data_IF_930086872457
#
_entry.id   IF_930086872457
#
_cell.length_a   1.000
_cell.length_b   1.000
_cell.length_c   1.000
_cell.angle_alpha   90.00
_cell.angle_beta   90.00
_cell.angle_gamma   90.00
#
_symmetry.space_group_name_H-M   'P 1'
#
loop_
_entity.id
_entity.type
_entity.pdbx_description
1 polymer ?
#
# COMPACT_ATOMS: atom_id res chain seq x y z
N UNK A 1 78.25 -3.77 -25.03
CA UNK A 1 77.05 -4.52 -24.44
C UNK A 1 75.99 -3.39 -24.31
N UNK A 2 75.05 -2.93 -25.04
CA UNK A 2 73.80 -3.74 -25.42
C UNK A 2 72.82 -4.63 -24.67
N UNK A 3 71.48 -3.10 -24.31
CA UNK A 3 70.41 -3.78 -24.59
C UNK A 3 69.54 -4.04 -23.15
N UNK A 4 69.14 -3.88 -22.52
CA UNK A 4 67.90 -3.89 -22.02
C UNK A 4 67.47 -3.37 -20.64
N UNK A 5 67.48 -2.47 -20.32
CA UNK A 5 67.16 -1.62 -18.90
C UNK A 5 65.88 -0.90 -19.40
N UNK A 6 65.08 -1.16 -20.86
CA UNK A 6 63.87 -0.75 -20.66
C UNK A 6 62.20 -1.48 -20.91
N UNK A 7 62.16 -2.27 -20.41
CA UNK A 7 61.01 -3.63 -20.10
C UNK A 7 60.15 -3.58 -19.22
N UNK A 8 60.60 -2.22 -17.97
CA UNK A 8 59.69 -2.41 -16.58
C UNK A 8 59.02 -1.16 -16.74
N UNK A 9 59.06 -0.19 -17.42
CA UNK A 9 58.59 0.83 -17.31
C UNK A 9 56.88 1.13 -18.08
N UNK A 10 56.62 -0.16 -18.72
CA UNK A 10 55.85 0.18 -19.69
C UNK A 10 54.52 -0.64 -19.05
N UNK A 11 54.76 -1.38 -17.95
CA UNK A 11 53.40 -1.78 -16.85
C UNK A 11 52.81 -0.70 -16.17
N UNK A 12 53.67 0.40 -15.37
CA UNK A 12 52.83 0.86 -14.81
C UNK A 12 51.97 2.20 -14.76
N UNK A 13 52.34 2.20 -16.61
CA UNK A 13 51.53 4.06 -17.29
C UNK A 13 50.39 3.32 -17.59
N UNK A 14 49.72 2.18 -17.89
CA UNK A 14 48.46 1.54 -18.06
C UNK A 14 46.93 1.41 -17.44
N UNK A 15 47.86 1.50 -15.91
CA UNK A 15 46.72 1.97 -15.06
C UNK A 15 46.17 2.91 -14.32
N UNK A 16 46.47 4.27 -15.19
CA UNK A 16 46.09 5.09 -14.36
C UNK A 16 45.11 5.97 -15.09
N UNK A 17 44.84 5.20 -16.57
CA UNK A 17 43.76 5.84 -17.72
C UNK A 17 42.26 5.32 -17.50
N UNK A 18 41.96 4.28 -16.22
CA UNK A 18 41.20 3.51 -16.46
C UNK A 18 40.02 4.67 -15.00
N UNK A 19 40.65 5.91 -14.15
CA UNK A 19 39.92 6.73 -13.40
C UNK A 19 38.93 7.53 -13.87
N UNK A 20 39.18 7.45 -15.10
CA UNK A 20 37.63 8.01 -15.78
C UNK A 20 36.66 7.63 -16.25
N UNK A 21 35.48 8.37 -15.24
CA UNK A 21 34.02 8.04 -15.33
C UNK A 21 33.35 7.04 -14.16
N UNK A 22 33.70 6.74 -13.25
CA UNK A 22 32.85 6.59 -12.53
C UNK A 22 32.48 7.39 -11.31
N UNK A 23 31.42 8.01 -12.20
CA UNK A 23 30.84 9.27 -11.65
C UNK A 23 29.96 8.92 -11.05
N UNK A 24 30.20 8.88 -9.47
CA UNK A 24 29.49 8.54 -8.19
C UNK A 24 28.82 10.37 -8.29
N UNK A 25 28.76 10.55 -9.60
CA UNK A 25 26.54 11.25 -9.69
C UNK A 25 25.46 10.35 -9.37
N UNK A 26 25.76 9.70 -8.61
CA UNK A 26 24.15 9.57 -8.09
C UNK A 26 23.67 10.82 -8.24
N UNK A 27 22.95 11.25 -8.59
CA UNK A 27 22.31 12.57 -8.84
C UNK A 27 21.09 11.92 -7.54
N UNK A 28 21.03 13.33 -6.90
CA UNK A 28 19.99 13.51 -5.67
C UNK A 28 18.92 13.68 -6.38
N UNK A 29 18.65 13.05 -7.03
CA UNK A 29 17.08 13.05 -8.30
C UNK A 29 16.73 12.32 -8.92
N UNK A 30 17.83 10.84 -8.64
CA UNK A 30 17.43 9.89 -9.93
C UNK A 30 16.59 8.54 -9.04
N UNK A 31 16.26 8.39 -7.81
CA UNK A 31 15.84 7.25 -7.53
C UNK A 31 13.77 8.21 -7.40
N UNK A 32 13.35 7.15 -8.32
CA UNK A 32 11.47 8.01 -8.00
C UNK A 32 11.09 7.15 -6.87
N UNK A 33 10.57 8.04 -6.43
CA UNK A 33 9.74 7.44 -5.18
C UNK A 33 8.40 7.70 -5.16
N UNK A 34 7.38 6.63 -4.27
CA UNK A 34 5.83 7.06 -4.56
C UNK A 34 5.87 6.94 -2.45
N UNK A 35 5.13 7.91 -2.54
CA UNK A 35 5.15 7.76 -0.58
C UNK A 35 3.95 8.13 -0.51
N UNK A 36 3.09 6.93 -0.02
CA UNK A 36 1.71 6.80 0.32
C UNK A 36 1.52 6.83 1.92
N UNK A 37 0.99 7.67 2.49
CA UNK A 37 0.37 7.54 4.02
C UNK A 37 -0.76 6.37 4.35
N UNK A 38 -1.17 5.64 5.12
CA UNK A 38 -1.95 4.77 5.23
C UNK A 38 -2.55 4.67 6.96
N UNK A 39 -4.06 4.23 6.91
CA UNK A 39 -4.20 4.21 8.30
C UNK A 39 -5.12 2.33 8.07
N UNK A 40 -4.74 1.75 9.54
CA UNK A 40 -5.36 0.81 9.54
C UNK A 40 -6.51 0.98 10.41
N UNK A 41 -7.91 0.97 9.67
CA UNK A 41 -9.26 1.22 10.08
C UNK A 41 -9.65 0.50 10.97
N UNK A 42 -10.10 -0.96 10.67
CA UNK A 42 -10.38 -1.68 11.39
C UNK A 42 -10.26 -3.19 10.97
N UNK A 43 -10.88 -3.93 11.56
CA UNK A 43 -10.90 -5.88 11.12
C UNK A 43 -12.32 -6.09 10.98
N UNK A 44 -13.07 -6.23 10.17
CA UNK A 44 -14.55 -5.94 9.78
C UNK A 44 -15.02 -7.91 9.83
N UNK A 45 -15.62 -8.56 10.88
CA UNK A 45 -15.66 -10.10 10.68
C UNK A 45 -17.07 -9.83 9.68
N UNK A 46 -17.60 -9.22 9.69
CA UNK A 46 -19.38 -9.58 8.99
C UNK A 46 -19.70 -8.21 8.40
N UNK A 47 -20.41 -7.82 7.16
CA UNK A 47 -21.08 -6.75 7.19
C UNK A 47 -22.38 -7.08 6.50
N UNK A 48 -23.44 -5.95 7.47
CA UNK A 48 -24.67 -6.17 7.33
C UNK A 48 -25.59 -5.75 6.15
N UNK A 49 -26.43 -6.46 5.68
CA UNK A 49 -26.73 -6.33 3.89
C UNK A 49 -28.70 -5.95 4.48
N UNK A 50 -29.17 -5.75 3.70
CA UNK A 50 -30.75 -5.61 3.20
C UNK A 50 -31.21 -7.06 3.90
N UNK A 51 -30.61 -8.08 3.00
CA UNK A 51 -30.82 -9.65 2.51
C UNK A 51 -30.14 -10.31 3.33
N UNK A 52 -29.50 -9.71 4.79
CA UNK A 52 -28.68 -10.57 5.71
C UNK A 52 -27.20 -10.37 5.68
N UNK A 53 -26.17 -10.65 6.09
CA UNK A 53 -24.87 -10.63 5.87
C UNK A 53 -23.85 -11.28 5.07
N UNK A 54 -22.53 -10.36 5.23
CA UNK A 54 -21.65 -11.09 4.52
C UNK A 54 -20.40 -11.36 5.38
N UNK A 55 -19.60 -12.37 5.45
CA UNK A 55 -18.37 -12.11 6.10
C UNK A 55 -17.27 -13.20 5.37
N UNK A 56 -16.27 -13.06 5.27
CA UNK A 56 -15.11 -13.88 3.99
C UNK A 56 -15.41 -15.66 4.98
N UNK A 57 -14.99 -16.16 4.40
CA UNK A 57 -14.88 -17.61 4.28
C UNK A 57 -13.85 -18.12 4.61
N UNK A 58 -13.02 -18.75 5.65
CA UNK A 58 -11.75 -19.43 5.91
C UNK A 58 -12.65 -20.85 6.83
N UNK A 59 -11.78 -21.47 7.35
CA UNK A 59 -11.78 -23.04 7.50
C UNK A 59 -12.29 -22.69 9.35
N UNK A 60 -12.76 -21.83 9.84
CA UNK A 60 -13.19 -22.02 10.76
C UNK A 60 -14.17 -20.78 11.22
N UNK A 61 -14.63 -20.05 10.66
CA UNK A 61 -15.36 -18.79 10.79
C UNK A 61 -15.26 -17.56 10.87
N UNK A 62 -13.98 -17.62 11.41
CA UNK A 62 -13.07 -16.10 12.03
C UNK A 62 -12.34 -15.68 10.71
N UNK A 63 -12.46 -15.20 10.07
CA UNK A 63 -12.48 -14.38 8.65
C UNK A 63 -12.59 -13.26 8.99
N UNK A 64 -12.08 -12.11 8.61
CA UNK A 64 -12.29 -10.72 8.34
C UNK A 64 -11.41 -9.94 7.30
N UNK A 65 -11.75 -9.10 6.70
CA UNK A 65 -11.32 -8.12 5.99
C UNK A 65 -10.86 -6.83 7.22
N UNK A 66 -9.02 -6.88 6.44
CA UNK A 66 -8.51 -5.36 7.14
C UNK A 66 -8.45 -4.33 6.72
N UNK A 67 -8.96 -3.72 6.82
CA UNK A 67 -9.56 -2.15 6.01
C UNK A 67 -8.61 -1.38 6.14
N UNK A 68 -8.01 -0.39 5.32
CA UNK A 68 -7.14 0.34 5.11
C UNK A 68 -7.81 1.68 4.50
N UNK A 69 -7.25 2.76 4.62
CA UNK A 69 -7.57 4.31 4.40
C UNK A 69 -6.61 4.39 4.08
N UNK A 70 -5.80 4.72 2.61
CA UNK A 70 -5.04 5.85 1.84
C UNK A 70 -5.42 7.08 1.77
N UNK A 71 -4.63 7.87 2.77
CA UNK A 71 -4.61 9.21 3.75
C UNK A 71 -3.73 10.27 2.79
N UNK A 72 -2.70 9.88 2.04
CA UNK A 72 -2.14 10.69 1.07
C UNK A 72 -1.64 10.07 0.08
N UNK A 73 -0.86 10.65 -1.34
CA UNK A 73 -0.27 9.92 -2.52
C UNK A 73 1.21 11.27 -2.77
N UNK A 74 2.30 10.97 -2.77
CA UNK A 74 3.37 12.07 -3.09
C UNK A 74 4.38 10.75 -3.62
N UNK A 75 4.56 12.10 -4.71
CA UNK A 75 5.84 11.60 -5.74
C UNK A 75 7.11 12.58 -5.71
N UNK A 76 7.94 11.88 -6.36
CA UNK A 76 9.20 12.14 -6.53
C UNK A 76 10.40 11.72 -7.26
N UNK A 77 11.07 12.24 -8.51
CA UNK A 77 11.78 11.87 -9.22
C UNK A 77 11.48 12.37 -10.35
N UNK A 78 12.40 13.07 -10.81
CA UNK A 78 11.95 14.23 -12.27
C UNK A 78 11.72 13.22 -13.21
N UNK A 79 11.79 11.62 -13.65
CA UNK A 79 11.28 10.51 -14.80
C UNK A 79 10.07 9.88 -14.19
N UNK A 80 9.65 10.29 -12.92
CA UNK A 80 8.31 9.46 -12.67
C UNK A 80 7.17 10.92 -13.30
N UNK A 81 5.97 10.34 -14.25
CA UNK A 81 5.08 11.68 -14.79
C UNK A 81 3.94 11.35 -13.89
N UNK A 82 3.94 10.10 -13.08
CA UNK A 82 2.36 9.89 -12.09
C UNK A 82 2.64 8.48 -11.47
N UNK A 83 1.60 7.89 -10.88
CA UNK A 83 1.43 6.50 -10.36
C UNK A 83 0.33 6.27 -10.48
N UNK A 84 0.30 4.66 -10.85
CA UNK A 84 -0.93 3.71 -10.77
C UNK A 84 -1.26 2.79 -9.61
N UNK A 85 -2.15 3.69 -8.82
CA UNK A 85 -2.74 2.84 -7.88
C UNK A 85 -4.04 1.46 -8.06
N UNK A 86 -3.10 0.27 -8.02
CA UNK A 86 -3.47 -0.95 -8.33
C UNK A 86 -3.85 -1.58 -7.21
N UNK A 87 -5.22 -1.94 -6.97
CA UNK A 87 -5.51 -3.09 -5.79
C UNK A 87 -4.53 -4.42 -5.33
N UNK A 88 -4.56 -4.61 -6.71
CA UNK A 88 -3.82 -6.05 -6.69
C UNK A 88 -2.16 -5.66 -6.52
N UNK A 89 -1.87 -4.53 -6.17
CA UNK A 89 -0.35 -4.80 -5.56
C UNK A 89 -0.16 -4.93 -4.42
N UNK A 90 -0.94 -4.48 -3.67
CA UNK A 90 -1.16 -4.28 -2.33
C UNK A 90 -1.33 -5.63 -1.06
N UNK A 91 -0.77 -5.89 -0.14
CA UNK A 91 -1.19 -7.13 0.88
C UNK A 91 -0.91 -6.72 1.75
N UNK A 92 -1.08 -7.84 3.17
CA UNK A 92 -0.59 -7.90 4.17
C UNK A 92 0.07 -9.33 4.52
N UNK A 93 0.80 -9.41 5.18
CA UNK A 93 1.75 -10.53 5.50
C UNK A 93 1.50 -10.70 7.24
N UNK A 94 1.05 -11.52 7.46
CA UNK A 94 1.08 -12.28 9.01
C UNK A 94 1.86 -13.86 9.09
N UNK A 95 2.82 -13.71 9.98
CA UNK A 95 3.33 -15.02 9.80
C UNK A 95 4.11 -15.31 8.41
N UNK A 96 3.89 -16.31 8.56
CA UNK A 96 4.24 -17.22 6.96
C UNK A 96 3.41 -16.66 6.00
N UNK A 97 2.05 -16.24 6.08
CA UNK A 97 1.17 -16.02 5.36
C UNK A 97 0.71 -14.60 4.63
N UNK A 98 0.58 -14.99 3.18
CA UNK A 98 0.94 -13.10 2.45
C UNK A 98 -0.53 -13.51 2.12
N UNK A 99 -1.52 -12.22 2.16
CA UNK A 99 -2.59 -12.14 2.35
C UNK A 99 -3.13 -11.01 0.93
N UNK A 100 -3.32 -11.50 -0.32
CA UNK A 100 -3.23 -10.10 -1.23
C UNK A 100 -4.56 -9.42 -1.50
N UNK A 101 -5.08 -8.24 -1.57
CA UNK A 101 -6.02 -7.27 -1.61
C UNK A 101 -7.42 -8.07 -2.46
N UNK A 102 -6.61 -8.02 -4.03
CA UNK A 102 -7.15 -9.26 -4.94
C UNK A 102 -7.68 -10.33 -4.77
N UNK A 103 -7.40 -11.08 -3.80
CA UNK A 103 -7.28 -11.95 -4.00
C UNK A 103 -8.70 -12.78 -3.93
N UNK A 104 -9.37 -13.57 -4.93
CA UNK A 104 -10.63 -14.21 -4.78
C UNK A 104 -10.33 -15.31 -3.52
N UNK A 105 -11.55 -14.66 -2.60
CA UNK A 105 -11.97 -15.59 -1.08
C UNK A 105 -13.54 -15.34 -1.61
N UNK A 106 -13.66 -16.58 -0.58
CA UNK A 106 -15.37 -16.82 -0.48
C UNK A 106 -16.27 -16.18 0.42
N UNK A 107 -17.14 -16.00 0.13
CA UNK A 107 -17.78 -15.37 1.12
C UNK A 107 -19.06 -15.63 0.95
N UNK A 108 -19.23 -16.19 3.03
CA UNK A 108 -20.88 -16.63 3.06
C UNK A 108 -21.85 -15.10 2.82
N UNK A 109 -23.18 -15.77 1.88
CA UNK A 109 -24.42 -15.16 2.02
C UNK A 109 -25.09 -15.68 2.65
N UNK A 110 -25.80 -14.78 3.12
CA UNK A 110 -27.11 -15.48 3.82
C UNK A 110 -28.56 -15.58 2.80
N UNK A 111 -28.57 -15.59 1.11
CA UNK A 111 -28.99 -15.45 0.50
C UNK A 111 -28.99 -16.38 -0.64
N UNK A 112 -27.78 -16.70 -0.50
CA UNK A 112 -27.20 -17.38 -1.76
C UNK A 112 -26.31 -18.58 -1.78
N UNK A 113 -25.89 -18.75 -0.15
CA UNK A 113 -24.83 -19.95 0.61
C UNK A 113 -23.93 -19.11 0.70
N UNK A 114 -22.49 -20.13 -0.05
CA UNK A 114 -21.19 -19.30 -0.30
C UNK A 114 -21.33 -18.59 -2.09
N UNK A 115 -20.83 -17.75 -2.04
CA UNK A 115 -20.23 -17.19 -3.23
C UNK A 115 -18.88 -16.43 -3.35
N UNK A 116 -18.32 -16.51 -4.92
CA UNK A 116 -17.00 -15.87 -5.05
C UNK A 116 -17.09 -14.51 -4.57
N UNK A 117 -16.50 -13.74 -3.92
CA UNK A 117 -16.10 -12.37 -3.48
C UNK A 117 -15.99 -11.90 -5.06
N UNK A 118 -15.13 -11.93 -5.68
CA UNK A 118 -14.99 -11.56 -6.96
C UNK A 118 -16.73 -12.14 -8.29
N UNK A 119 -16.94 -12.60 -7.49
CA UNK A 119 -18.45 -12.19 -8.64
C UNK A 119 -19.02 -10.69 -8.50
N UNK A 120 -19.44 -10.24 -9.42
CA UNK A 120 -20.18 -8.99 -9.73
C UNK A 120 -20.70 -8.53 -8.89
N UNK A 121 -22.19 -9.03 -8.37
CA UNK A 121 -23.11 -8.89 -7.55
C UNK A 121 -22.09 -8.46 -5.84
N UNK A 122 -21.26 -10.14 -5.21
CA UNK A 122 -20.71 -9.93 -4.45
C UNK A 122 -19.56 -8.81 -4.19
N UNK A 123 -19.17 -8.30 -5.47
CA UNK A 123 -18.21 -7.57 -5.59
C UNK A 123 -18.57 -6.15 -5.30
N UNK A 124 -19.63 -5.95 -6.03
CA UNK A 124 -20.25 -4.66 -5.79
C UNK A 124 -20.63 -4.19 -4.50
N UNK A 125 -20.88 -5.65 -3.95
CA UNK A 125 -22.41 -5.14 -2.32
C UNK A 125 -20.94 -4.61 -1.63
N UNK A 126 -19.72 -5.58 -1.51
CA UNK A 126 -18.72 -5.21 -0.60
C UNK A 126 -17.68 -3.81 -0.95
N UNK A 127 -17.86 -3.15 -2.19
CA UNK A 127 -17.50 -1.98 -2.49
C UNK A 127 -18.21 -1.04 -2.39
N UNK A 128 -19.26 -0.89 -2.60
CA UNK A 128 -20.07 -0.03 -2.05
C UNK A 128 -20.76 0.44 -0.04
N UNK A 129 -20.67 -0.88 0.39
CA UNK A 129 -20.71 -1.31 2.15
C UNK A 129 -19.70 -0.57 2.39
N UNK A 130 -18.59 -1.36 1.91
CA UNK A 130 -17.42 -0.18 2.74
C UNK A 130 -16.31 1.08 1.86
N UNK A 131 -17.37 1.20 0.82
CA UNK A 131 -16.62 2.59 0.17
C UNK A 131 -15.18 2.51 -0.01
N UNK A 132 -15.01 1.06 -0.91
CA UNK A 132 -13.93 1.27 -1.65
C UNK A 132 -13.62 2.18 -3.07
N UNK A 133 -12.12 2.49 -2.82
CA UNK A 133 -11.36 3.10 -4.10
C UNK A 133 -11.80 2.22 -5.27
N UNK A 134 -11.92 2.90 -6.72
CA UNK A 134 -11.55 1.95 -8.19
C UNK A 134 -10.58 1.31 -7.64
N UNK A 135 -10.71 0.12 -8.14
CA UNK A 135 -10.00 -1.28 -8.52
C UNK A 135 -8.29 -0.30 -9.13
N UNK A 136 -8.18 0.09 -10.04
CA UNK A 136 -7.30 0.68 -10.70
C UNK A 136 -7.42 2.75 -10.89
N UNK A 137 -6.78 3.45 -10.81
CA UNK A 137 -6.66 4.66 -10.91
C UNK A 137 -5.23 5.15 -10.99
N UNK A 138 -5.46 6.20 -12.15
CA UNK A 138 -3.68 6.48 -12.59
C UNK A 138 -4.00 8.16 -11.93
N UNK A 139 -3.10 8.48 -11.09
CA UNK A 139 -2.56 9.51 -10.48
C UNK A 139 -1.29 10.66 -11.09
N UNK A 140 -1.95 11.55 -11.83
CA UNK A 140 -0.81 12.28 -12.18
C UNK A 140 0.24 13.21 -11.34
N UNK A 141 1.34 12.83 -11.63
CA UNK A 141 2.81 13.53 -10.66
C UNK A 141 2.02 14.89 -9.94
N UNK A 142 1.13 14.88 -8.89
CA UNK A 142 0.95 15.98 -8.18
C UNK A 142 1.08 15.54 -6.71
N UNK A 143 0.26 16.51 -5.61
CA UNK A 143 0.62 16.32 -4.40
C UNK A 143 -0.87 15.71 -4.27
N UNK A 144 -1.50 14.69 -3.41
CA UNK A 144 -2.83 14.73 -3.32
C UNK A 144 -2.85 14.24 -1.15
N UNK A 145 -3.01 15.76 -0.79
CA UNK A 145 -2.93 15.31 0.34
C UNK A 145 -4.08 14.53 1.51
N UNK A 146 -5.24 14.09 0.59
CA UNK A 146 -6.24 13.87 1.49
C UNK A 146 -6.77 13.09 0.42
N UNK A 147 -6.35 11.82 -0.22
CA UNK A 147 -6.83 11.11 -0.89
C UNK A 147 -8.20 10.32 -0.23
N UNK A 148 -8.58 9.97 1.14
CA UNK A 148 -9.31 8.93 1.60
C UNK A 148 -9.83 7.85 0.86
N UNK A 149 -8.81 7.15 0.09
CA UNK A 149 -8.98 5.57 -0.73
C UNK A 149 -8.77 4.38 0.38
N UNK A 150 -10.39 4.11 -0.03
CA UNK A 150 -10.24 3.00 1.14
C UNK A 150 -9.92 1.65 0.19
N UNK A 151 -8.94 0.53 0.53
CA UNK A 151 -9.07 -0.95 0.26
C UNK A 151 -9.05 -1.61 1.21
N UNK A 152 -9.59 -2.86 1.45
CA UNK A 152 -9.54 -4.17 1.56
C UNK A 152 -8.94 -5.22 1.39
N UNK A 153 -7.85 -6.33 2.74
CA UNK A 153 -7.72 -7.10 2.32
C UNK A 153 -8.30 -8.74 2.96
N UNK A 154 -8.67 -9.43 2.19
CA UNK A 154 -9.73 -10.43 3.44
C UNK A 154 -8.52 -11.28 3.59
N UNK A 155 -8.58 -12.19 5.28
CA UNK A 155 -8.06 -12.61 5.68
C UNK A 155 -9.15 -13.79 5.92
N UNK A 156 -8.89 -14.88 5.30
CA UNK A 156 -10.32 -16.28 5.58
C UNK A 156 -10.09 -16.45 6.41
N UNK A 157 -9.19 -16.69 7.01
CA UNK A 157 -8.84 -17.66 8.41
C UNK A 157 -8.04 -16.46 9.89
N UNK A 158 -8.25 -17.00 10.82
CA UNK A 158 -7.86 -15.90 11.64
C UNK A 158 -6.66 -16.63 12.01
N UNK A 159 -5.34 -15.84 11.77
CA UNK A 159 -3.90 -16.20 11.67
C UNK A 159 -4.02 -16.36 13.16
N UNK A 160 -3.20 -17.76 13.35
CA UNK A 160 -2.94 -18.48 14.48
C UNK A 160 -1.72 -17.34 16.05
N UNK A 161 -1.00 -16.43 15.54
CA UNK A 161 -0.30 -15.75 15.93
C UNK A 161 -1.00 -14.05 16.06
N UNK A 162 -1.81 -13.75 15.82
CA UNK A 162 -2.54 -12.62 15.47
C UNK A 162 -3.25 -12.34 16.95
N UNK A 163 -3.09 -10.98 17.61
CA UNK A 163 -4.05 -11.34 18.59
C UNK A 163 -4.61 -9.69 18.68
N UNK A 164 -5.06 -9.30 17.62
CA UNK A 164 -5.77 -8.05 17.54
C UNK A 164 -5.02 -7.32 17.40
N UNK A 165 -3.66 -7.26 17.33
CA UNK A 165 -3.01 -5.83 17.19
C UNK A 165 -3.28 -5.32 15.68
N UNK A 166 -2.99 -3.73 15.12
CA UNK A 166 -2.93 -3.33 13.94
C UNK A 166 -1.96 -4.03 13.10
N UNK A 167 -2.88 -4.50 11.94
CA UNK A 167 -2.24 -4.81 10.75
C UNK A 167 -1.39 -4.21 9.60
N UNK A 168 0.09 -4.68 9.16
CA UNK A 168 0.92 -3.67 8.16
C UNK A 168 0.55 -4.06 6.53
N UNK A 169 -0.07 -3.10 6.36
CA UNK A 169 0.11 -2.64 4.88
C UNK A 169 1.48 -2.83 4.38
N UNK A 170 1.67 -3.63 3.25
CA UNK A 170 2.86 -3.72 1.98
C UNK A 170 2.13 -3.44 0.33
N UNK A 171 3.08 -2.98 0.14
CA UNK A 171 2.85 -3.12 -1.74
C UNK A 171 4.30 -3.82 -1.96
N UNK A 172 3.52 -3.97 -3.70
CA UNK A 172 4.97 -5.19 -4.65
C UNK A 172 6.33 -4.60 -4.94
N UNK A 173 5.80 -3.35 -5.24
CA UNK A 173 6.75 -2.27 -5.50
C UNK A 173 7.49 -2.03 -4.76
N UNK A 174 9.39 -2.17 -4.32
CA UNK A 174 9.67 -1.78 -3.63
C UNK A 174 9.87 -0.02 -3.73
N UNK A 175 9.79 0.63 -4.73
CA UNK A 175 9.90 1.94 -4.83
C UNK A 175 8.53 3.00 -4.15
N UNK A 176 7.51 1.74 -3.97
CA UNK A 176 6.63 2.90 -3.05
C UNK A 176 6.43 2.26 -1.48
N UNK A 177 7.11 3.47 -0.55
CA UNK A 177 6.78 3.54 0.84
C UNK A 177 5.48 3.78 1.36
N UNK A 178 4.89 2.81 1.90
CA UNK A 178 4.18 2.99 2.87
C UNK A 178 4.53 3.30 4.04
N UNK A 179 3.91 4.17 4.53
CA UNK A 179 3.56 5.04 6.26
C UNK A 179 2.47 4.85 6.65
N UNK A 180 2.19 3.49 7.96
CA UNK A 180 1.35 3.63 8.59
C UNK A 180 1.60 5.55 9.68
N UNK A 181 0.06 5.96 9.60
CA UNK A 181 -0.01 7.45 10.04
C UNK A 181 -0.57 7.02 11.37
N UNK A 182 -1.13 6.04 11.74
CA UNK A 182 -1.86 5.07 13.50
C UNK A 182 -0.78 4.65 13.83
N UNK A 183 -0.38 4.74 15.24
CA UNK A 183 0.48 4.21 16.06
C UNK A 183 -0.66 2.64 16.34
N UNK A 184 -2.53 3.02 16.51
CA UNK A 184 -2.83 2.05 17.13
C UNK A 184 -4.41 2.25 16.44
N UNK A 185 -5.23 1.31 15.81
CA UNK A 185 -6.44 2.11 15.78
C UNK A 185 -7.44 1.83 16.82
N UNK A 186 -8.17 3.44 16.04
CA UNK A 186 -8.55 4.09 17.33
C UNK A 186 -9.62 3.60 18.18
N UNK A 187 -10.06 3.38 19.22
CA UNK A 187 -10.54 2.01 20.23
C UNK A 187 -12.16 2.23 19.71
N UNK A 188 -12.87 3.33 19.60
CA UNK A 188 -14.37 3.01 18.15
C UNK A 188 -14.06 2.06 17.41
N UNK A 189 -12.97 1.53 17.00
CA UNK A 189 -13.36 0.54 15.84
C UNK A 189 -13.12 -0.58 16.03
N UNK A 190 -12.79 -0.55 17.50
CA UNK A 190 -12.47 -1.94 17.97
C UNK A 190 -13.69 -2.68 18.61
N UNK A 191 -14.80 -1.57 18.70
CA UNK A 191 -16.51 -1.98 18.25
C UNK A 191 -17.38 -2.37 17.25
N UNK A 192 -16.52 -2.32 15.69
CA UNK A 192 -16.79 -2.58 14.81
C UNK A 192 -17.00 -4.18 14.48
N UNK A 193 -17.31 -5.17 15.62
CA UNK A 193 -17.36 -6.62 15.94
C UNK A 193 -18.83 -6.75 15.55
N UNK A 194 -19.09 -7.30 14.24
CA UNK A 194 -20.02 -8.38 13.60
C UNK A 194 -21.19 -7.32 12.96
N UNK A 195 -21.90 -6.24 13.14
CA UNK A 195 -22.67 -5.66 12.90
C UNK A 195 -22.14 -3.82 12.20
N UNK A 196 -21.58 -3.85 11.13
CA UNK A 196 -21.86 -2.22 10.53
C UNK A 196 -22.95 -2.09 10.03
N UNK A 197 -23.97 -1.29 9.82
CA UNK A 197 -25.05 -1.23 9.33
C UNK A 197 -24.67 0.11 8.44
N UNK A 198 -23.90 0.59 8.76
CA UNK A 198 -23.09 2.06 8.37
C UNK A 198 -22.12 2.27 7.76
N UNK A 199 -21.38 3.16 6.19
CA UNK A 199 -19.65 3.16 6.10
C UNK A 199 -19.32 3.66 6.75
N UNK A 200 -17.46 3.20 7.02
CA UNK A 200 -16.68 3.62 7.39
C UNK A 200 -16.35 5.15 7.97
N UNK A 201 -16.13 5.68 8.65
CA UNK A 201 -15.78 6.84 8.99
C UNK A 201 -14.49 6.88 8.51
N UNK A 202 -13.83 7.92 7.20
CA UNK A 202 -12.22 7.95 6.97
C UNK A 202 -11.85 8.34 8.60
N UNK A 203 -10.90 8.13 8.68
CA UNK A 203 -9.72 8.22 10.22
C UNK A 203 -8.57 9.12 9.68
N UNK A 204 -8.38 9.40 8.76
CA UNK A 204 -7.44 10.03 7.76
C UNK A 204 -7.17 11.67 8.26
N UNK A 205 -5.81 11.51 9.33
CA UNK A 205 -5.93 13.00 10.15
C UNK A 205 -5.85 13.94 9.23
N UNK A 206 -6.77 15.14 9.68
CA UNK A 206 -6.81 16.04 8.61
C UNK A 206 -5.86 16.62 8.60
N UNK A 207 -4.38 16.51 7.81
CA UNK A 207 -3.51 17.28 7.46
C UNK A 207 -3.43 18.78 7.19
N UNK A 208 -2.83 19.67 8.46
CA UNK A 208 -2.50 20.81 8.30
C UNK A 208 -1.13 20.24 7.82
N UNK A 209 -1.26 20.53 6.39
CA UNK A 209 -0.04 21.20 5.60
C UNK A 209 1.27 21.76 6.70
N UNK A 210 2.10 21.51 6.88
CA UNK A 210 3.09 23.08 7.25
C UNK A 210 2.98 23.97 5.52
N UNK A 211 2.46 25.05 6.16
CA UNK A 211 2.28 26.41 4.78
C UNK A 211 3.48 26.01 4.43
N UNK A 212 3.44 25.43 2.84
CA UNK A 212 4.90 26.07 1.92
C UNK A 212 5.04 27.28 1.92
N UNK A 213 6.29 27.50 2.83
CA UNK A 213 6.58 28.93 2.73
C UNK A 213 6.93 29.43 0.92
N UNK A 214 6.31 30.10 0.58
CA UNK A 214 5.75 30.88 -0.67
C UNK A 214 7.87 31.50 -0.79
N UNK A 215 8.85 30.72 -1.57
CA UNK A 215 9.63 31.40 -1.69
C UNK A 215 9.54 32.74 -2.89
N UNK A 216 9.05 34.07 -2.14
CA UNK A 216 8.97 35.31 -3.40
C UNK A 216 10.13 35.51 -3.86
N UNK A 217 10.36 35.25 -4.91
CA UNK A 217 10.76 35.40 -6.04
C UNK A 217 10.52 36.80 -6.66
N UNK A 218 12.04 37.66 -6.00
CA UNK A 218 11.42 39.27 -6.45
C UNK A 218 12.05 39.26 -7.42
N UNK A 219 11.82 40.32 -8.36
CA UNK A 219 11.80 40.75 -9.94
C UNK A 219 13.17 40.93 -9.79
#
# INVERSE_FOLDING_TARGET
MKRTAALLIAMATLATVLAGCVGHHLSRDTQKTVRMTYVHVANVYQLATADGALSPRGKDDRGFWAVFDICSLYMRGMSLKGFTFDVQDFHVIVGDQRYDASRSYRVLTTFAGEVDAQDDPARRLIADRLGLAPEQQYFPKEPYPALAYRLVVAIPEWPEAYLGEPMTLGHSDPEVTLINVSERPPREWQQYDRFSSGPLVSTCPRQTLPAQKSASVQP
#
